data_IF_393483826454
#
_entry.id   IF_393483826454
#
_cell.length_a   1.000
_cell.length_b   1.000
_cell.length_c   1.000
_cell.angle_alpha   90.00
_cell.angle_beta   90.00
_cell.angle_gamma   90.00
#
_symmetry.space_group_name_H-M   'P 1'
#
loop_
_entity.id
_entity.type
_entity.pdbx_description
1 polymer ?
#
# COMPACT_ATOMS: atom_id res chain seq x y z
N UNK A 1 -2.44 -20.47 -15.93
CA UNK A 1 -1.31 -21.45 -16.23
C UNK A 1 -1.14 -21.15 -17.83
N UNK A 2 -2.15 -21.27 -18.57
CA UNK A 2 -2.29 -21.21 -20.19
C UNK A 2 -1.66 -20.42 -20.65
N UNK A 3 -1.72 -19.18 -20.34
CA UNK A 3 -1.14 -17.51 -20.82
C UNK A 3 0.69 -17.76 -20.70
N UNK A 4 0.68 -18.47 -19.27
CA UNK A 4 2.33 -18.72 -19.11
C UNK A 4 3.21 -19.49 -19.94
N UNK A 5 2.26 -20.82 -20.28
CA UNK A 5 3.00 -21.42 -20.95
C UNK A 5 3.31 -20.76 -22.45
N UNK A 6 2.65 -19.71 -23.04
CA UNK A 6 2.03 -19.58 -24.28
C UNK A 6 3.47 -18.04 -24.52
N UNK A 7 3.83 -17.74 -22.83
CA UNK A 7 4.70 -16.81 -23.04
C UNK A 7 6.03 -17.40 -23.12
N UNK A 8 6.29 -18.31 -22.08
CA UNK A 8 7.15 -18.72 -22.28
C UNK A 8 7.78 -20.05 -22.91
N UNK A 9 6.69 -19.60 -23.78
CA UNK A 9 7.24 -21.21 -25.12
C UNK A 9 8.36 -20.45 -26.16
N UNK A 10 9.22 -21.46 -25.97
CA UNK A 10 10.27 -22.05 -26.63
C UNK A 10 11.88 -21.40 -25.86
N UNK A 11 11.65 -21.09 -24.03
CA UNK A 11 12.42 -20.34 -23.29
C UNK A 11 12.56 -21.71 -22.09
N UNK A 12 13.67 -22.23 -22.13
CA UNK A 12 14.65 -23.09 -21.31
C UNK A 12 14.27 -23.05 -19.79
N UNK A 13 14.03 -21.81 -19.20
CA UNK A 13 13.68 -21.22 -18.16
C UNK A 13 12.97 -22.16 -17.25
N UNK A 14 13.17 -22.48 -15.94
CA UNK A 14 12.16 -23.39 -14.90
C UNK A 14 11.58 -22.47 -14.52
N UNK A 15 10.01 -23.08 -14.37
CA UNK A 15 9.44 -21.73 -13.62
C UNK A 15 8.43 -22.93 -13.02
N UNK A 16 7.22 -22.53 -12.24
CA UNK A 16 6.44 -23.36 -11.49
C UNK A 16 5.65 -22.36 -10.62
N UNK A 17 4.08 -23.13 -10.29
CA UNK A 17 3.27 -22.07 -10.17
C UNK A 17 2.31 -22.57 -8.66
N UNK A 18 2.40 -21.99 -7.38
CA UNK A 18 1.89 -22.19 -6.72
C UNK A 18 0.16 -21.48 -6.05
N UNK A 19 -0.45 -22.10 -5.43
CA UNK A 19 -1.97 -21.27 -5.51
C UNK A 19 -1.96 -20.83 -3.90
N UNK A 20 -2.00 -19.63 -3.66
CA UNK A 20 -2.22 -19.63 -1.79
C UNK A 20 -3.35 -19.94 -1.00
N UNK A 21 -3.25 -20.54 0.18
CA UNK A 21 -4.60 -21.56 0.54
C UNK A 21 -4.67 -20.26 1.52
N UNK A 22 -4.24 -19.60 2.45
CA UNK A 22 -4.37 -19.27 3.37
C UNK A 22 -3.46 -17.73 3.60
N UNK A 23 -4.49 -16.53 4.23
CA UNK A 23 -3.57 -15.54 4.61
C UNK A 23 -1.97 -15.17 5.41
N UNK A 24 -1.06 -15.01 4.53
CA UNK A 24 0.21 -15.23 4.87
C UNK A 24 1.19 -16.38 3.97
N UNK A 25 0.64 -17.34 3.18
CA UNK A 25 0.74 -18.03 2.36
C UNK A 25 1.68 -17.46 1.25
N UNK A 26 1.48 -16.40 1.01
CA UNK A 26 2.29 -15.92 -0.43
C UNK A 26 3.91 -15.40 0.17
N UNK A 27 3.69 -14.59 1.59
CA UNK A 27 4.67 -14.51 1.93
C UNK A 27 5.88 -15.82 2.32
N UNK A 28 5.21 -16.74 2.97
CA UNK A 28 6.15 -18.23 3.21
C UNK A 28 6.60 -18.25 1.63
N UNK A 29 5.81 -18.68 0.83
CA UNK A 29 6.46 -19.22 -0.84
C UNK A 29 7.61 -18.09 -1.59
N UNK A 30 7.16 -16.64 -1.00
CA UNK A 30 8.20 -15.92 -1.50
C UNK A 30 9.74 -16.14 -1.19
N UNK A 31 9.31 -16.35 0.16
CA UNK A 31 10.56 -16.50 0.99
C UNK A 31 11.32 -17.51 1.04
N UNK A 32 10.71 -18.74 1.02
CA UNK A 32 11.18 -20.28 0.84
C UNK A 32 11.71 -20.05 -0.84
N UNK A 33 11.22 -19.78 -1.93
CA UNK A 33 11.89 -19.34 -3.33
C UNK A 33 13.09 -18.80 -3.34
N UNK A 34 13.05 -17.15 -2.44
CA UNK A 34 14.05 -16.73 -2.34
C UNK A 34 15.47 -17.61 -1.54
N UNK A 35 15.29 -17.72 -0.64
CA UNK A 35 16.32 -18.80 0.69
C UNK A 35 17.12 -20.04 -0.55
N UNK A 36 16.32 -20.29 -1.59
CA UNK A 36 17.15 -20.97 -2.62
C UNK A 36 18.49 -20.36 -2.85
N UNK A 37 18.62 -19.09 -3.25
CA UNK A 37 19.78 -18.55 -3.21
C UNK A 37 20.54 -18.23 -4.88
N UNK A 38 19.38 -19.27 -5.57
CA UNK A 38 19.23 -19.07 -7.01
C UNK A 38 18.78 -17.77 -7.31
N UNK A 39 18.84 -16.73 -8.34
CA UNK A 39 18.00 -15.46 -9.26
C UNK A 39 16.83 -16.21 -9.46
N UNK A 40 15.81 -15.64 -8.89
CA UNK A 40 14.06 -15.71 -8.83
C UNK A 40 13.99 -14.72 -9.36
N UNK A 41 12.48 -14.65 -9.77
CA UNK A 41 11.60 -13.63 -10.19
C UNK A 41 9.97 -14.37 -9.90
N UNK A 42 9.72 -13.70 -9.09
CA UNK A 42 8.05 -14.03 -8.64
C UNK A 42 7.12 -13.30 -9.16
N UNK A 43 5.81 -13.86 -9.77
CA UNK A 43 4.87 -13.09 -10.26
C UNK A 43 3.20 -13.37 -9.28
N UNK A 44 3.64 -11.65 -8.64
CA UNK A 44 1.96 -11.93 -7.95
C UNK A 44 1.14 -12.17 -8.35
N UNK A 45 0.75 -12.88 -8.71
CA UNK A 45 -0.88 -13.04 -9.89
C UNK A 45 -1.89 -12.83 -8.80
N UNK A 46 -2.32 -11.76 -8.58
CA UNK A 46 -3.51 -11.27 -7.70
C UNK A 46 -4.04 -10.16 -7.45
N UNK A 47 -4.29 -9.88 -6.46
CA UNK A 47 -4.96 -7.91 -6.17
C UNK A 47 -3.93 -7.71 -4.66
N UNK A 48 -3.49 -6.42 -4.45
CA UNK A 48 -2.90 -5.63 -3.55
C UNK A 48 -2.33 -6.88 -2.47
N UNK A 49 -3.31 -7.85 -1.91
CA UNK A 49 -2.78 -8.34 -1.08
C UNK A 49 -1.95 -9.31 -1.11
N UNK A 50 -1.90 -10.08 -2.12
CA UNK A 50 -1.37 -10.84 -3.03
C UNK A 50 0.40 -10.47 -3.16
N UNK A 51 0.64 -9.38 -3.68
CA UNK A 51 1.19 -8.52 -3.93
C UNK A 51 2.46 -8.35 -2.68
N UNK A 52 1.75 -7.45 -1.60
CA UNK A 52 2.09 -7.52 -0.50
C UNK A 52 2.98 -8.34 0.10
N UNK A 53 2.19 -9.29 0.55
CA UNK A 53 2.61 -10.90 0.84
C UNK A 53 3.99 -11.42 0.09
N UNK A 54 3.80 -10.90 -1.33
CA UNK A 54 5.07 -11.68 -2.12
C UNK A 54 6.17 -10.99 -1.70
N UNK A 55 5.98 -9.32 -2.02
CA UNK A 55 7.00 -8.30 -1.58
C UNK A 55 7.81 -8.87 0.13
N UNK A 56 6.41 -9.12 1.27
CA UNK A 56 7.05 -9.21 2.25
C UNK A 56 7.93 -10.36 2.71
N UNK A 57 7.69 -11.33 1.63
CA UNK A 57 8.83 -12.52 1.67
C UNK A 57 9.88 -12.50 1.14
N UNK A 58 10.06 -11.86 0.23
CA UNK A 58 11.24 -11.58 -1.18
C UNK A 58 12.20 -10.34 -0.37
N UNK A 59 11.51 -9.85 0.89
CA UNK A 59 12.15 -8.31 1.13
C UNK A 59 13.61 -8.92 1.63
N UNK A 60 14.42 -8.44 1.13
CA UNK A 60 16.18 -8.16 1.72
C UNK A 60 16.57 -9.00 1.18
N UNK A 61 16.19 -10.28 0.34
CA UNK A 61 17.05 -10.92 -0.77
C UNK A 61 17.04 -9.73 -2.07
N UNK A 62 18.44 -10.33 -1.82
CA UNK A 62 19.11 -9.75 -3.03
C UNK A 62 19.26 -10.26 -4.70
N UNK A 63 18.53 -11.55 -4.58
CA UNK A 63 18.58 -12.63 -5.41
C UNK A 63 17.27 -12.77 -5.65
N UNK A 64 16.08 -12.23 -4.84
CA UNK A 64 14.48 -12.65 -5.72
C UNK A 64 13.89 -10.52 -5.98
N UNK A 65 13.08 -11.00 -6.92
CA UNK A 65 12.32 -9.78 -7.53
C UNK A 65 11.01 -9.74 -7.92
N UNK A 66 10.14 -9.53 -7.30
CA UNK A 66 8.72 -9.13 -7.79
C UNK A 66 8.44 -8.28 -8.24
N UNK A 67 7.39 -8.97 -8.87
CA UNK A 67 6.29 -8.33 -9.82
C UNK A 67 4.70 -8.44 -9.75
N UNK A 68 3.65 -7.51 -9.91
CA UNK A 68 2.45 -7.30 -9.81
C UNK A 68 2.07 -7.94 -11.04
N UNK A 69 1.48 -9.24 -11.39
CA UNK A 69 0.57 -9.46 -12.28
C UNK A 69 -1.00 -9.33 -11.62
N UNK A 70 -1.57 -8.54 -12.59
CA UNK A 70 -3.22 -7.63 -11.63
C UNK A 70 -4.34 -8.42 -11.98
N UNK A 71 -4.56 -9.14 -11.18
CA UNK A 71 -6.11 -9.78 -11.12
C UNK A 71 -6.99 -9.30 -10.20
N UNK A 72 -6.76 -7.98 -9.14
CA UNK A 72 -7.30 -7.67 -8.42
C UNK A 72 -8.48 -6.36 -8.90
N UNK A 73 -9.39 -5.55 -8.11
CA UNK A 73 -10.04 -4.78 -8.08
C UNK A 73 -9.52 -3.50 -7.71
N UNK A 74 -8.67 -3.65 -6.89
CA UNK A 74 -7.70 -2.05 -6.46
C UNK A 74 -6.34 -1.95 -7.29
N UNK A 75 -5.32 -3.05 -6.86
CA UNK A 75 -3.98 -3.00 -7.62
C UNK A 75 -3.48 -1.80 -7.78
N UNK A 76 -3.23 -1.06 -6.44
CA UNK A 76 -3.19 0.92 -6.23
C UNK A 76 -2.02 0.58 -6.54
N UNK A 77 -0.91 -0.22 -6.28
CA UNK A 77 0.22 0.44 -6.57
C UNK A 77 0.74 0.78 -8.17
N UNK A 78 0.31 -0.44 -9.09
CA UNK A 78 0.36 -0.03 -10.40
C UNK A 78 -0.40 1.04 -10.91
N UNK A 79 -1.23 1.94 -10.21
CA UNK A 79 -1.55 2.79 -10.69
C UNK A 79 -0.18 4.11 -10.91
N UNK A 80 0.45 3.56 -9.79
CA UNK A 80 1.75 4.83 -10.20
C UNK A 80 2.42 4.71 -11.48
N UNK A 81 1.92 3.91 -12.25
CA UNK A 81 2.27 3.65 -13.93
C UNK A 81 1.66 4.68 -14.34
N UNK A 82 0.45 5.15 -14.11
CA UNK A 82 -0.66 5.72 -14.88
C UNK A 82 -0.67 4.55 -16.15
N UNK A 83 -0.94 5.25 -17.31
CA UNK A 83 -1.24 4.46 -18.60
C UNK A 83 -0.16 2.89 -19.10
N UNK A 84 0.63 3.35 -18.83
CA UNK A 84 1.71 1.93 -18.38
C UNK A 84 1.25 1.00 -17.50
N UNK A 85 0.48 1.29 -16.24
CA UNK A 85 -0.04 -0.04 -15.74
C UNK A 85 -0.66 -0.72 -16.80
N UNK A 86 -1.85 -0.64 -17.28
CA UNK A 86 -2.08 -1.76 -18.65
C UNK A 86 -0.77 -2.99 -19.33
N UNK A 87 0.53 -2.45 -19.12
CA UNK A 87 1.78 -3.17 -19.80
C UNK A 87 2.07 -4.34 -18.71
N UNK A 88 1.51 -4.04 -17.45
CA UNK A 88 1.81 -5.01 -16.56
C UNK A 88 0.84 -6.82 -17.09
N UNK A 89 -0.28 -6.71 -17.96
CA UNK A 89 -0.99 -7.78 -18.15
C UNK A 89 -0.20 -8.30 -19.53
N UNK A 90 0.71 -8.14 -20.04
CA UNK A 90 1.58 -8.53 -20.77
C UNK A 90 3.01 -9.42 -20.55
N UNK A 91 2.69 -10.78 -19.96
CA UNK A 91 3.54 -11.44 -19.23
C UNK A 91 5.19 -11.44 -19.99
N UNK A 92 4.97 -10.98 -21.60
CA UNK A 92 6.40 -11.42 -22.11
C UNK A 92 7.31 -10.40 -22.04
N UNK A 93 6.32 -8.77 -21.82
CA UNK A 93 6.73 -7.61 -21.10
C UNK A 93 7.63 -7.62 -19.83
N UNK A 94 7.09 -9.03 -19.05
CA UNK A 94 7.60 -8.80 -17.83
C UNK A 94 8.91 -10.00 -17.88
N UNK A 95 9.06 -10.75 -18.47
CA UNK A 95 9.74 -12.02 -18.68
C UNK A 95 11.57 -11.34 -18.71
N UNK A 96 11.58 -10.22 -19.37
CA UNK A 96 12.99 -10.21 -19.49
C UNK A 96 13.02 -8.34 -18.99
N UNK A 97 11.97 -7.56 -17.83
CA UNK A 97 11.70 -6.79 -17.70
C UNK A 97 12.72 -6.36 -16.18
N UNK A 98 13.55 -4.83 -16.61
CA UNK A 98 14.30 -4.33 -15.79
C UNK A 98 13.55 -4.45 -14.53
N UNK A 99 14.98 -4.39 -13.52
CA UNK A 99 14.58 -4.73 -11.70
C UNK A 99 14.90 -3.19 -11.34
N UNK A 100 14.03 -2.69 -10.25
CA UNK A 100 14.82 -1.61 -9.31
C UNK A 100 14.90 -1.72 -8.10
N UNK A 101 15.36 -1.60 -7.10
CA UNK A 101 14.78 -1.34 -5.56
C UNK A 101 14.09 -0.72 -5.22
N UNK A 102 12.73 -1.25 -4.66
CA UNK A 102 11.64 -0.50 -3.89
C UNK A 102 12.08 -0.27 -2.59
N UNK A 103 11.39 0.38 -1.69
CA UNK A 103 11.66 0.98 -0.19
C UNK A 103 9.90 0.38 0.33
N UNK A 104 10.47 0.11 1.70
CA UNK A 104 9.52 -0.71 2.15
C UNK A 104 8.85 0.07 3.44
N UNK A 105 7.41 0.26 4.04
CA UNK A 105 6.82 0.63 5.12
C UNK A 105 7.29 -0.43 6.02
N UNK A 106 8.41 -0.39 7.52
CA UNK A 106 8.11 -1.01 8.41
C UNK A 106 7.31 -0.36 9.27
N UNK A 107 5.52 -1.09 10.18
CA UNK A 107 5.06 -0.95 11.35
C UNK A 107 5.26 -1.86 12.18
N UNK A 108 5.66 -1.56 13.30
CA UNK A 108 5.54 -2.49 14.15
C UNK A 108 6.25 -3.93 13.93
N UNK A 109 7.26 -3.99 13.20
CA UNK A 109 7.72 -5.55 12.68
C UNK A 109 7.28 -5.73 11.25
N UNK A 110 6.06 -5.29 10.95
CA UNK A 110 5.68 -5.81 9.42
C UNK A 110 5.95 -5.04 8.21
N UNK A 111 5.61 -5.85 7.35
CA UNK A 111 6.29 -5.01 6.01
C UNK A 111 4.87 -4.66 5.31
N UNK A 112 4.96 -3.25 4.73
CA UNK A 112 4.13 -3.12 3.74
C UNK A 112 4.63 -2.27 2.42
N UNK A 113 4.15 -2.26 1.60
CA UNK A 113 4.58 -2.05 0.31
C UNK A 113 4.23 -0.64 0.02
N UNK A 114 3.31 -0.07 0.09
CA UNK A 114 2.25 0.96 -0.57
C UNK A 114 1.67 2.46 0.86
N UNK A 115 1.23 1.20 2.08
CA UNK A 115 0.62 2.16 2.92
C UNK A 115 0.35 1.57 4.08
N UNK A 116 0.32 2.40 4.99
CA UNK A 116 0.31 2.41 6.76
C UNK A 116 -0.29 3.54 7.41
N UNK A 117 -2.18 2.87 7.78
CA UNK A 117 -2.75 4.36 8.01
C UNK A 117 -3.47 3.81 9.64
N UNK A 118 -3.96 4.91 10.47
CA UNK A 118 -4.68 4.80 11.34
C UNK A 118 -5.51 5.85 11.39
N UNK A 119 -7.09 5.77 11.99
CA UNK A 119 -7.86 6.61 11.91
C UNK A 119 -9.13 6.49 11.30
N UNK A 120 -9.77 7.35 10.60
CA UNK A 120 -11.16 7.51 10.24
C UNK A 120 -11.18 6.35 9.01
N UNK A 121 -9.98 6.41 7.92
CA UNK A 121 -9.82 5.46 6.60
C UNK A 121 -9.41 4.12 6.81
N UNK A 122 -8.72 3.74 8.11
CA UNK A 122 -8.23 2.47 8.14
C UNK A 122 -9.41 1.87 8.94
N UNK A 123 -10.69 2.35 9.54
CA UNK A 123 -11.89 2.07 10.14
C UNK A 123 -12.74 1.84 9.14
N UNK A 124 -12.59 2.44 7.97
CA UNK A 124 -13.42 2.21 7.44
C UNK A 124 -13.39 1.20 6.35
N UNK A 125 -12.16 0.78 6.00
CA UNK A 125 -11.05 0.23 4.83
C UNK A 125 -11.36 -1.47 6.10
N UNK A 126 -10.91 -1.43 6.91
CA UNK A 126 -10.97 -2.73 7.64
C UNK A 126 -12.02 -3.08 7.82
N UNK A 127 -13.44 -2.43 8.60
CA UNK A 127 -14.55 -2.30 8.89
C UNK A 127 -15.92 -2.50 7.54
N UNK A 128 -15.17 -2.50 6.52
CA UNK A 128 -15.69 -3.23 5.10
C UNK A 128 -15.58 -4.56 5.81
N UNK A 129 -14.70 -5.29 5.34
CA UNK A 129 -14.89 -6.68 5.92
C UNK A 129 -15.48 -7.19 6.86
N UNK A 130 -16.01 -6.35 7.80
CA UNK A 130 -17.29 -6.84 8.73
C UNK A 130 -18.23 -7.21 8.02
N UNK A 131 -18.59 -6.06 7.07
CA UNK A 131 -19.92 -6.04 6.43
C UNK A 131 -20.36 -6.99 5.40
N UNK A 132 -19.14 -6.90 4.54
CA UNK A 132 -18.85 -8.82 3.76
C UNK A 132 -19.03 -9.83 4.05
N UNK A 133 -18.92 -10.12 5.09
CA UNK A 133 -19.89 -11.56 5.85
C UNK A 133 -21.16 -11.26 6.09
N UNK A 134 -21.66 -10.35 6.10
CA UNK A 134 -22.99 -10.31 5.80
C UNK A 134 -23.88 -10.82 4.43
N UNK A 135 -24.99 -12.02 4.53
CA UNK A 135 -25.64 -11.84 3.23
C UNK A 135 -26.13 -10.74 2.56
N UNK A 136 -26.21 -10.74 1.04
CA UNK A 136 -26.50 -9.57 0.67
C UNK A 136 -25.88 -8.22 0.08
N UNK A 137 -24.74 -7.98 0.55
CA UNK A 137 -24.12 -7.61 0.96
C UNK A 137 -22.96 -7.20 0.42
N UNK A 138 -22.72 -6.47 -1.20
CA UNK A 138 -21.72 -6.47 -2.08
C UNK A 138 -20.55 -5.42 -1.41
N UNK A 139 -19.00 -6.16 -2.13
CA UNK A 139 -18.60 -4.49 -1.93
C UNK A 139 -18.23 -3.53 -1.93
N UNK A 140 -18.93 -2.59 -2.61
CA UNK A 140 -19.28 -1.37 -2.35
C UNK A 140 -20.32 -1.01 -1.26
N UNK A 141 -21.41 -1.50 -1.02
CA UNK A 141 -22.36 -1.56 -0.15
C UNK A 141 -21.34 -1.45 1.20
N UNK A 142 -21.01 -2.37 1.62
CA UNK A 142 -20.07 -2.92 2.74
C UNK A 142 -19.30 -1.76 3.00
N UNK A 143 -18.23 -1.50 2.02
CA UNK A 143 -17.95 0.15 2.50
C UNK A 143 -18.20 1.68 2.74
N UNK A 144 -19.82 1.34 2.25
CA UNK A 144 -20.66 2.60 2.46
C UNK A 144 -21.44 2.22 3.62
N UNK A 145 -21.45 1.19 4.52
CA UNK A 145 -22.06 0.80 5.44
C UNK A 145 -20.76 1.33 6.84
N UNK A 146 -19.91 1.00 6.33
CA UNK A 146 -18.25 0.47 7.18
C UNK A 146 -18.19 2.40 7.26
N UNK A 147 -18.88 2.92 6.00
CA UNK A 147 -18.26 4.94 6.34
C UNK A 147 -19.20 4.92 7.47
N UNK A 148 -20.60 4.69 7.08
CA UNK A 148 -21.68 5.26 7.90
C UNK A 148 -21.52 4.82 9.40
N UNK A 149 -21.20 3.78 9.42
CA UNK A 149 -20.85 3.12 11.02
C UNK A 149 -19.81 4.28 11.44
N UNK A 150 -18.58 4.28 10.86
CA UNK A 150 -17.54 5.15 11.73
C UNK A 150 -18.13 6.71 11.89
N UNK A 151 -18.69 7.23 10.65
CA UNK A 151 -19.19 8.70 11.04
C UNK A 151 -19.92 8.74 12.08
N UNK A 152 -20.72 7.73 12.47
CA UNK A 152 -21.52 7.88 13.66
C UNK A 152 -20.70 7.46 14.82
N UNK A 153 -19.87 6.74 14.98
CA UNK A 153 -18.94 6.20 16.12
C UNK A 153 -17.79 7.26 16.63
N UNK A 154 -17.58 8.48 15.56
CA UNK A 154 -16.56 9.29 15.68
C UNK A 154 -15.51 9.02 14.57
N UNK A 155 -15.11 10.42 13.90
CA UNK A 155 -14.42 10.78 13.15
C UNK A 155 -13.33 10.78 12.99
N UNK A 156 -12.89 11.44 14.45
CA UNK A 156 -11.34 11.93 15.05
C UNK A 156 -11.45 11.19 16.52
N UNK A 157 -9.68 11.11 16.73
CA UNK A 157 -9.59 10.12 18.16
C UNK A 157 -8.32 11.24 18.82
N UNK A 158 -8.12 11.21 19.92
CA UNK A 158 -6.70 11.88 20.30
C UNK A 158 -6.02 10.60 19.80
N UNK A 159 -4.58 11.60 19.75
CA UNK A 159 -3.39 10.59 19.13
C UNK A 159 -2.09 11.48 19.57
N UNK A 160 -0.76 11.39 19.44
CA UNK A 160 0.30 12.01 19.79
C UNK A 160 1.12 11.67 18.21
N UNK A 161 1.05 12.14 17.56
CA UNK A 161 2.07 12.37 16.55
C UNK A 161 3.28 12.94 16.46
N UNK A 162 4.51 12.09 16.27
CA UNK A 162 5.69 12.17 16.32
C UNK A 162 6.32 11.99 15.24
N UNK A 163 7.09 13.25 14.11
CA UNK A 163 7.39 12.76 12.55
C UNK A 163 9.32 13.00 12.76
N UNK A 164 9.91 12.71 12.79
CA UNK A 164 11.42 12.42 12.70
C UNK A 164 11.83 13.27 14.16
N UNK A 165 11.51 12.75 15.25
CA UNK A 165 11.37 13.29 16.46
C UNK A 165 10.65 14.74 16.48
N UNK A 166 10.04 15.57 15.88
CA UNK A 166 9.11 16.69 15.82
C UNK A 166 7.58 16.03 16.56
N UNK A 167 7.35 16.58 17.24
CA UNK A 167 5.85 16.16 17.53
C UNK A 167 5.20 17.67 17.06
N UNK A 168 3.90 16.24 16.69
CA UNK A 168 2.98 17.68 15.88
C UNK A 168 2.15 18.10 16.30
N UNK A 169 1.74 19.45 16.19
CA UNK A 169 0.48 20.27 17.58
C UNK A 169 -0.71 19.71 17.14
N UNK A 170 -1.46 19.58 17.88
CA UNK A 170 -2.97 18.71 18.16
C UNK A 170 -2.72 17.87 19.08
N UNK A 171 -4.15 17.44 19.87
CA UNK A 171 -4.43 16.27 20.27
C UNK A 171 -5.20 15.23 19.99
N UNK A 172 -5.86 15.37 19.14
CA UNK A 172 -6.86 14.96 18.42
C UNK A 172 -6.51 15.24 16.19
N UNK A 173 -6.86 14.16 15.97
CA UNK A 173 -6.70 13.68 14.03
C UNK A 173 -7.68 12.65 13.76
N UNK A 174 -8.46 13.08 12.38
CA UNK A 174 -9.06 12.63 11.72
C UNK A 174 -8.15 10.88 11.28
N UNK A 175 -7.58 11.63 10.38
CA UNK A 175 -6.33 10.48 9.50
C UNK A 175 -5.14 10.68 9.85
N UNK A 176 -4.26 9.67 10.06
CA UNK A 176 -2.65 9.34 9.93
C UNK A 176 -2.49 8.54 8.87
N UNK A 177 -1.57 8.96 7.82
CA UNK A 177 -1.52 7.84 6.60
C UNK A 177 0.53 7.85 6.59
N UNK A 178 0.90 7.01 6.10
CA UNK A 178 2.57 6.56 5.89
C UNK A 178 2.02 6.01 4.68
N UNK A 179 3.11 6.74 3.67
CA UNK A 179 2.76 6.43 2.22
C UNK A 179 3.93 6.16 1.47
N UNK A 180 4.22 5.05 1.12
CA UNK A 180 5.70 5.00 0.18
C UNK A 180 5.22 4.82 -1.67
N UNK A 181 3.83 3.91 -1.71
CA UNK A 181 3.28 4.51 -2.72
C UNK A 181 2.16 5.88 -2.84
N UNK A 182 1.17 6.16 -4.13
CA UNK A 182 0.54 6.74 -4.47
C UNK A 182 -1.29 6.67 -4.07
N UNK A 183 -1.42 5.42 -4.08
CA UNK A 183 -2.68 5.55 -4.16
C UNK A 183 -2.98 3.74 -3.36
N UNK A 184 -4.37 3.76 -2.60
CA UNK A 184 -4.49 3.07 -1.66
C UNK A 184 -6.50 2.90 -1.86
N UNK A 185 -6.94 2.01 -1.14
CA UNK A 185 -8.14 1.63 -0.60
C UNK A 185 -8.75 1.61 -2.37
N UNK A 186 -8.56 1.47 -3.34
CA UNK A 186 -9.21 1.39 -4.95
C UNK A 186 -9.04 2.62 -5.76
N UNK A 187 -8.01 3.32 -5.40
CA UNK A 187 -7.47 4.31 -6.40
C UNK A 187 -7.79 5.85 -5.12
N UNK A 188 -8.26 5.98 -4.13
CA UNK A 188 -7.78 7.38 -3.45
C UNK A 188 -6.12 7.46 -3.56
N UNK A 189 -5.69 8.72 -4.04
CA UNK A 189 -4.14 9.17 -4.16
C UNK A 189 -4.45 10.24 -2.71
N UNK A 190 -3.60 9.97 -1.58
CA UNK A 190 -3.45 11.10 -0.47
C UNK A 190 -2.03 11.37 -0.67
N UNK A 191 -1.07 11.26 -1.71
CA UNK A 191 0.18 11.32 -1.88
C UNK A 191 0.47 11.58 -2.87
N UNK A 192 0.16 12.42 -4.23
CA UNK A 192 0.52 12.20 -5.72
C UNK A 192 2.02 12.43 -6.04
N UNK A 193 2.40 12.54 -4.95
CA UNK A 193 3.83 13.06 -5.31
C UNK A 193 5.10 12.04 -4.92
N UNK A 194 4.48 10.99 -4.20
CA UNK A 194 5.34 9.85 -3.13
C UNK A 194 6.03 8.83 -4.38
N UNK A 195 7.21 8.83 -3.75
CA UNK A 195 8.00 8.09 -4.70
C UNK A 195 8.88 6.73 -4.18
N UNK A 196 8.51 5.21 -4.57
CA UNK A 196 8.78 4.63 -3.79
C UNK A 196 10.03 3.86 -3.60
N UNK A 197 11.58 4.77 -4.07
CA UNK A 197 12.65 4.24 -4.16
C UNK A 197 13.51 5.56 -3.87
N UNK A 198 13.07 6.33 -2.71
CA UNK A 198 13.98 7.64 -2.55
C UNK A 198 14.28 7.94 -1.31
N UNK A 199 14.10 6.90 -0.09
CA UNK A 199 14.55 6.56 1.15
C UNK A 199 13.34 7.12 2.07
N UNK A 200 12.27 7.74 1.66
CA UNK A 200 11.65 8.54 2.16
C UNK A 200 10.30 8.17 2.47
N UNK A 201 9.16 8.60 3.19
CA UNK A 201 7.60 8.13 2.99
C UNK A 201 6.90 9.64 3.50
N UNK A 202 6.02 9.51 2.43
CA UNK A 202 5.22 10.58 2.80
C UNK A 202 3.85 10.82 3.56
N UNK A 203 4.14 11.39 4.27
CA UNK A 203 2.78 11.48 5.59
C UNK A 203 2.07 12.51 5.34
N UNK A 204 0.92 11.81 5.67
CA UNK A 204 -0.95 12.72 5.65
C UNK A 204 -1.27 12.82 7.07
N UNK A 205 -1.50 13.95 7.57
CA UNK A 205 -2.30 14.01 8.53
C UNK A 205 -2.84 15.45 8.64
N UNK A 206 -4.23 14.43 8.94
CA UNK A 206 -5.66 15.20 9.19
C UNK A 206 -6.09 15.48 10.43
N UNK A 207 -6.06 16.90 10.74
CA UNK A 207 -6.01 17.39 12.22
C UNK A 207 -8.12 16.94 12.45
N UNK A 208 -8.12 16.98 13.57
CA UNK A 208 -9.62 16.89 14.05
C UNK A 208 -10.48 17.74 12.70
N UNK A 209 -11.58 17.41 12.28
CA UNK A 209 -12.48 18.12 11.09
C UNK A 209 -13.67 17.80 11.60
N UNK A 210 -14.35 18.64 11.32
CA UNK A 210 -16.61 18.00 11.44
C UNK A 210 -16.61 16.82 10.16
N UNK A 211 -17.91 16.47 10.75
CA UNK A 211 -18.55 15.85 9.82
C UNK A 211 -18.58 16.06 8.05
N UNK A 212 -19.53 17.13 8.29
CA UNK A 212 -19.31 18.54 6.98
C UNK A 212 -18.27 18.15 6.13
N UNK A 213 -17.07 19.05 6.96
CA UNK A 213 -15.66 18.81 6.05
C UNK A 213 -15.06 17.94 5.52
N UNK A 214 -15.65 16.30 6.11
CA UNK A 214 -15.31 15.31 5.29
C UNK A 214 -15.70 15.05 4.34
N UNK A 215 -17.26 15.10 4.17
CA UNK A 215 -17.98 15.38 3.17
C UNK A 215 -17.82 16.11 1.95
N UNK A 216 -17.49 17.31 2.22
CA UNK A 216 -17.18 17.95 1.06
C UNK A 216 -15.57 17.83 0.52
N UNK A 217 -14.52 17.44 1.48
CA UNK A 217 -13.86 17.67 1.04
C UNK A 217 -13.13 15.70 0.63
N UNK A 218 -13.94 15.12 0.73
CA UNK A 218 -13.11 13.72 0.64
C UNK A 218 -13.10 13.13 -0.79
N UNK A 219 -13.76 13.95 -1.66
CA UNK A 219 -13.44 13.66 -3.11
C UNK A 219 -12.29 14.62 -3.57
N UNK A 220 -11.57 15.43 -3.16
CA UNK A 220 -10.90 16.36 -3.39
C UNK A 220 -9.44 15.61 -2.59
N UNK A 221 -9.65 15.17 -1.60
CA UNK A 221 -8.58 14.03 -1.18
C UNK A 221 -8.37 12.78 -2.27
N UNK A 222 -9.41 12.46 -2.76
CA UNK A 222 -9.52 10.96 -2.83
C UNK A 222 -8.98 11.03 -4.34
N UNK A 223 -8.56 12.16 -5.27
CA UNK A 223 -8.12 12.72 -6.03
C UNK A 223 -6.90 13.42 -6.62
N UNK A 224 -5.82 13.43 -5.48
CA UNK A 224 -5.05 14.11 -5.29
C UNK A 224 -4.94 15.37 -4.35
N UNK A 225 -5.66 15.99 -4.11
CA UNK A 225 -5.93 17.41 -3.81
C UNK A 225 -5.53 17.30 -2.28
N UNK A 226 -4.96 16.35 -1.94
CA UNK A 226 -4.54 16.80 -0.04
C UNK A 226 -3.84 17.97 -0.19
N UNK A 227 -2.94 18.47 -0.42
CA UNK A 227 -2.02 19.41 -0.54
C UNK A 227 -2.62 20.99 -0.80
N UNK A 228 -3.82 20.94 -1.24
CA UNK A 228 -4.68 22.04 -1.48
C UNK A 228 -5.88 22.28 -0.58
N UNK A 229 -5.87 21.21 0.56
CA UNK A 229 -6.47 21.38 1.52
C UNK A 229 -6.25 21.86 2.83
N UNK A 230 -6.88 23.38 3.46
CA UNK A 230 -5.97 23.80 4.51
C UNK A 230 -6.28 22.86 5.47
N UNK A 231 -5.38 22.91 6.49
CA UNK A 231 -5.00 21.91 7.58
C UNK A 231 -4.57 20.91 7.04
N UNK A 232 -4.60 20.05 6.53
CA UNK A 232 -4.00 18.61 6.01
C UNK A 232 -2.66 18.83 6.20
N UNK A 233 -1.97 17.86 7.05
CA UNK A 233 -0.13 18.59 6.89
C UNK A 233 0.23 17.26 6.22
N UNK A 234 1.00 17.72 5.39
CA UNK A 234 1.85 16.67 4.40
C UNK A 234 3.08 17.16 5.29
N UNK A 235 4.26 15.75 4.92
CA UNK A 235 5.46 15.69 5.67
C UNK A 235 6.14 14.74 5.16
N UNK A 236 7.07 14.75 4.73
CA UNK A 236 8.40 13.58 4.28
C UNK A 236 9.08 13.48 5.53
N UNK A 237 9.66 12.06 5.73
CA UNK A 237 10.80 11.71 6.60
C UNK A 237 10.66 10.30 6.07
N UNK A 238 11.26 10.32 7.26
CA UNK A 238 12.21 8.59 7.73
C UNK A 238 10.80 7.50 8.48
N UNK A 239 11.00 8.43 9.66
CA UNK A 239 9.90 7.68 10.89
C UNK A 239 8.75 8.81 11.32
N UNK A 240 7.60 7.76 11.60
CA UNK A 240 6.52 8.37 12.54
C UNK A 240 6.25 7.34 13.96
N UNK A 241 6.02 7.97 14.58
CA UNK A 241 5.57 7.81 15.71
C UNK A 241 4.04 8.25 16.15
N UNK A 242 3.21 7.24 16.39
CA UNK A 242 1.76 7.66 16.71
C UNK A 242 1.25 6.77 17.57
N UNK A 243 0.83 7.14 18.96
CA UNK A 243 0.34 6.97 20.02
C UNK A 243 -1.09 7.40 20.72
N UNK A 244 -1.94 6.16 21.31
CA UNK A 244 -2.88 6.41 21.00
C UNK A 244 -3.52 5.90 22.66
N UNK A 245 -4.83 6.59 23.22
CA UNK A 245 -5.25 6.12 24.91
C UNK A 245 -5.45 4.46 25.10
N UNK A 246 -6.03 4.33 23.80
CA UNK A 246 -6.45 3.67 23.85
C UNK A 246 -6.01 2.36 22.15
N UNK A 247 -5.77 1.17 22.19
CA UNK A 247 -5.84 0.33 20.89
C UNK A 247 -6.85 0.75 19.99
N UNK A 248 -5.99 1.05 18.31
CA UNK A 248 -6.82 1.36 17.29
C UNK A 248 -6.83 0.42 16.40
N UNK A 249 -7.34 0.44 15.26
CA UNK A 249 -7.21 -0.60 13.70
C UNK A 249 -6.05 -0.01 13.08
N UNK A 250 -5.17 -0.20 12.68
CA UNK A 250 -3.92 0.73 11.54
C UNK A 250 -4.46 -0.41 10.23
N UNK A 251 -4.50 0.07 9.04
CA UNK A 251 -4.56 -0.68 8.16
C UNK A 251 -3.04 -0.62 7.69
N UNK A 252 -2.42 -1.68 7.44
CA UNK A 252 -1.16 -1.81 6.88
C UNK A 252 -1.15 -2.94 5.39
N UNK A 253 -1.61 -2.31 4.09
CA UNK A 253 -1.50 -2.22 2.82
C UNK A 253 -3.40 -3.46 2.89
N UNK A 254 -4.13 -3.06 3.58
CA UNK A 254 -4.96 -3.97 3.79
C UNK A 254 -5.37 -5.20 4.21
N UNK A 255 -4.31 -5.26 5.38
CA UNK A 255 -4.08 -5.87 6.80
C UNK A 255 -4.65 -5.43 8.16
N UNK A 256 -5.19 -5.65 9.06
CA UNK A 256 -5.44 -5.33 9.84
C UNK A 256 -3.95 -5.68 11.03
N UNK A 257 -3.90 -4.97 11.79
CA UNK A 257 -3.15 -4.54 13.14
C UNK A 257 -3.90 -3.71 14.43
N UNK A 258 -3.66 -4.27 15.29
CA UNK A 258 -4.57 -3.55 16.65
C UNK A 258 -3.55 -3.13 17.57
N UNK A 259 -3.48 -2.01 17.82
CA UNK A 259 -2.29 -1.52 18.49
C UNK A 259 -2.55 -0.33 19.28
N UNK A 260 -2.03 0.57 20.46
CA UNK A 260 -1.92 1.74 21.12
C UNK A 260 -0.68 2.56 20.60
N UNK A 261 0.22 2.18 19.77
CA UNK A 261 1.61 2.46 19.28
C UNK A 261 1.63 1.97 18.43
N UNK A 262 1.77 2.91 17.06
CA UNK A 262 2.64 2.69 16.04
C UNK A 262 3.61 3.45 16.06
N UNK A 263 4.95 2.26 15.66
CA UNK A 263 6.43 2.99 14.85
C UNK A 263 6.35 2.36 13.85
N UNK A 264 6.10 3.78 12.65
CA UNK A 264 6.30 3.77 11.25
C UNK A 264 7.43 4.47 10.75
N UNK A 265 8.72 3.24 10.16
CA UNK A 265 9.69 3.85 9.45
C UNK A 265 10.07 3.03 7.80
N UNK A 266 10.60 4.08 7.58
CA UNK A 266 11.48 3.30 6.11
C UNK A 266 11.99 1.81 6.62
N UNK A 267 11.63 0.66 5.85
CA UNK A 267 12.36 -0.23 6.11
C UNK A 267 14.20 -0.36 5.42
N UNK A 268 14.69 -1.07 6.60
CA UNK A 268 15.98 -1.18 6.59
C UNK A 268 16.13 -2.38 5.10
N UNK A 269 15.19 -3.07 5.35
CA UNK A 269 15.15 -3.88 3.81
C UNK A 269 14.38 -3.47 2.43
N UNK A 270 15.20 -3.48 1.45
CA UNK A 270 14.46 -3.02 0.40
C UNK A 270 13.39 -4.86 -0.61
N UNK A 271 13.03 -4.04 -1.60
CA UNK A 271 12.88 -5.51 -2.78
C UNK A 271 12.83 -4.86 -4.06
N UNK A 272 13.48 -6.03 -4.78
CA UNK A 272 13.13 -5.78 -6.36
C UNK A 272 12.31 -5.42 -7.13
N UNK A 273 11.77 -4.85 -7.33
CA UNK A 273 10.40 -4.86 -8.02
C UNK A 273 10.81 -4.66 -9.75
N UNK A 274 10.19 -5.87 -10.66
CA UNK A 274 10.48 -5.62 -11.88
C UNK A 274 9.38 -5.27 -12.42
N UNK A 275 9.54 -4.42 -13.87
CA UNK A 275 8.32 -3.56 -14.90
C UNK A 275 8.67 -3.52 -15.64
N UNK A 276 7.75 -3.45 -16.59
CA UNK A 276 7.84 -3.38 -18.36
C UNK A 276 8.70 -2.02 -18.72
N UNK A 277 9.75 -2.71 -19.51
CA UNK A 277 10.76 -1.31 -19.83
C UNK A 277 10.14 -0.19 -20.50
N UNK A 278 10.95 0.92 -20.06
CA UNK A 278 10.26 2.20 -20.43
C UNK A 278 9.32 2.67 -19.52
N UNK A 279 8.27 2.27 -18.47
CA UNK A 279 8.07 2.53 -17.32
C UNK A 279 8.54 3.01 -16.83
N UNK A 280 7.99 3.76 -15.90
CA UNK A 280 8.74 4.70 -14.46
C UNK A 280 7.50 5.31 -13.69
N UNK A 281 7.53 5.09 -12.38
CA UNK A 281 6.52 5.85 -10.93
C UNK A 281 7.09 7.27 -10.75
N UNK A 282 7.78 7.74 -11.27
CA UNK A 282 7.93 9.48 -10.94
C UNK A 282 6.98 10.28 -11.61
N UNK A 283 6.39 11.17 -10.66
CA UNK A 283 5.73 12.34 -11.65
C UNK A 283 6.47 13.34 -12.02
N UNK A 284 5.88 13.21 -13.00
CA UNK A 284 6.44 14.50 -14.21
C UNK A 284 6.72 15.94 -13.53
N UNK A 285 5.84 16.02 -12.37
CA UNK A 285 6.22 17.47 -11.83
C UNK A 285 7.20 17.15 -11.47
N UNK A 286 8.58 16.99 -10.88
CA UNK A 286 9.12 16.71 -10.11
C UNK A 286 10.73 16.88 -11.15
N UNK A 287 10.46 16.35 -12.55
CA UNK A 287 11.28 17.21 -13.58
C UNK A 287 12.03 18.65 -13.76
N UNK A 288 10.82 19.44 -13.09
CA UNK A 288 10.50 20.98 -13.00
C UNK A 288 11.57 21.60 -12.24
N UNK A 289 12.25 21.10 -11.34
CA UNK A 289 13.05 21.78 -10.68
C UNK A 289 14.73 21.69 -10.47
#
# INVERSE_FOLDING_TARGET
>A
REKLRTALAGRDEPWEAAVTQYPGHGAELARAAAERGEPVRIYACGGDGTLNEAVAGAAGFGNAAVTHYPMGSGNDFLRMFGPDACRFYDLRALLDAPQAPVDLIECNGRLALNVCSVGFDARIGLGAADFKKLPLVSGPLAYQLSAVRTIVQGIHRPYRVTIDGERLPGEAFTLICACNGRYYGGGFNPCPDAVPDDGLLDFVVVPAVSRLTILTLIGKYAKGGAGDIPRILLRRGREMHVACERADRINLDGEELVDSELSVRVSAKKVNFFFPEGTHWIPEKRVRN
#
